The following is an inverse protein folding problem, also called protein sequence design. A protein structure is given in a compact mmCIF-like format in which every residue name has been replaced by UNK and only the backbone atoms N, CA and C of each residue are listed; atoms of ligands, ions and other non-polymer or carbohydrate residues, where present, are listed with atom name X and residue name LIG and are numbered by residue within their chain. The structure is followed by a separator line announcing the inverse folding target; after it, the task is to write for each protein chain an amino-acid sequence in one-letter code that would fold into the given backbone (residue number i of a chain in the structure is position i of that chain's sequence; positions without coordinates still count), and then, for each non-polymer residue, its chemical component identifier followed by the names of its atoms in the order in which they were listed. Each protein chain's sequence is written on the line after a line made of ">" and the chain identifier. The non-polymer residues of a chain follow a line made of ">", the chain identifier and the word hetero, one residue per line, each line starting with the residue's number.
data_IF_263202208271
#
_entry.id   IF_263202208271
#
_cell.length_a   1.000
_cell.length_b   1.000
_cell.length_c   1.000
_cell.angle_alpha   90.00
_cell.angle_beta   90.00
_cell.angle_gamma   90.00
#
_symmetry.space_group_name_H-M   'P 1'
#
loop_
_entity.id
_entity.type
_entity.pdbx_description
1 polymer ?
#
# COMPACT_ATOMS: atom_id res chain seq x y z
N UNK A 1 -18.64 10.52 17.04
CA UNK A 1 -19.75 10.10 16.25
C UNK A 1 -18.88 9.00 14.89
N UNK A 2 -19.63 7.94 14.61
CA UNK A 2 -19.11 7.16 13.62
C UNK A 2 -18.61 8.03 12.72
N UNK A 3 -17.81 7.42 11.73
CA UNK A 3 -17.47 8.29 11.13
C UNK A 3 -18.44 8.52 9.86
N UNK A 4 -19.01 9.36 9.79
CA UNK A 4 -20.63 9.64 8.43
C UNK A 4 -20.36 9.52 7.09
N UNK A 5 -21.31 8.27 6.73
CA UNK A 5 -21.30 7.86 5.60
C UNK A 5 -20.15 6.63 5.30
N UNK A 6 -19.48 6.03 6.47
CA UNK A 6 -18.13 5.69 6.15
C UNK A 6 -18.63 4.11 4.92
N UNK A 7 -17.93 3.67 4.43
CA UNK A 7 -18.32 2.58 3.49
C UNK A 7 -16.12 2.34 2.81
N UNK A 8 -16.94 1.71 1.78
CA UNK A 8 -15.44 1.12 1.09
C UNK A 8 -15.74 2.00 -0.24
N UNK A 9 -14.83 2.54 -1.24
CA UNK A 9 -14.63 2.96 -2.58
C UNK A 9 -13.72 1.71 -3.13
N UNK A 10 -14.59 1.11 -4.32
CA UNK A 10 -13.40 -0.09 -5.42
C UNK A 10 -13.43 0.80 -6.53
N UNK A 11 -12.71 1.04 -7.07
CA UNK A 11 -12.23 0.79 -8.40
C UNK A 11 -10.57 1.00 -8.76
N UNK A 12 -10.41 1.77 -10.10
CA UNK A 12 -9.08 0.92 -10.62
C UNK A 12 -8.29 2.83 -10.70
N UNK A 13 -7.37 2.81 -10.09
CA UNK A 13 -6.22 3.96 -9.74
C UNK A 13 -5.90 4.75 -11.26
N UNK A 14 -6.54 6.04 -11.62
CA UNK A 14 -5.59 6.39 -12.73
C UNK A 14 -4.91 7.56 -12.80
N UNK A 15 -4.27 8.43 -11.41
CA UNK A 15 -3.47 9.66 -10.88
C UNK A 15 -3.69 9.33 -9.97
N UNK A 16 -3.07 10.51 -9.64
CA UNK A 16 -1.98 10.59 -8.42
C UNK A 16 -1.59 12.11 -8.01
N UNK A 17 -1.64 12.65 -6.99
CA UNK A 17 -0.69 13.58 -6.31
C UNK A 17 0.23 13.15 -4.98
N UNK A 18 1.16 13.53 -4.74
CA UNK A 18 2.11 13.22 -3.34
C UNK A 18 1.77 14.79 -2.31
N UNK A 19 1.52 14.46 -1.80
CA UNK A 19 1.73 15.66 -0.35
C UNK A 19 3.23 16.47 -0.83
N UNK A 20 2.45 17.47 -0.82
CA UNK A 20 3.75 18.29 -0.84
C UNK A 20 3.52 20.26 -0.04
N UNK A 21 4.62 20.86 0.30
CA UNK A 21 4.15 22.14 1.02
C UNK A 21 3.67 22.08 2.27
N UNK A 22 2.03 22.90 1.87
CA UNK A 22 1.56 22.29 2.70
C UNK A 22 0.06 22.10 2.62
N UNK A 23 -0.18 20.66 1.80
CA UNK A 23 -1.09 19.55 1.50
C UNK A 23 -0.09 18.33 2.52
N UNK A 24 -1.52 18.11 3.85
CA UNK A 24 -0.72 17.01 4.35
C UNK A 24 -1.32 16.24 3.94
N UNK A 25 -1.78 15.30 2.58
CA UNK A 25 -3.19 14.55 1.87
C UNK A 25 -2.24 13.93 0.79
N UNK A 26 -1.90 12.93 0.56
CA UNK A 26 -1.42 12.05 -0.75
C UNK A 26 -3.02 12.01 -0.96
N UNK A 27 -3.17 12.74 -2.99
CA UNK A 27 -4.09 12.31 -3.51
C UNK A 27 -4.45 11.33 -4.55
N UNK A 28 -5.30 10.60 -4.05
CA UNK A 28 -5.35 9.32 -5.32
C UNK A 28 -6.65 9.70 -6.41
N UNK A 29 -6.60 9.72 -7.57
CA UNK A 29 -7.84 9.68 -8.78
C UNK A 29 -8.10 8.51 -9.13
N UNK A 30 -9.55 7.67 -8.59
CA UNK A 30 -9.80 6.66 -9.21
C UNK A 30 -11.08 6.56 -10.29
N UNK A 31 -11.40 5.86 -10.48
CA UNK A 31 -12.28 5.76 -12.31
C UNK A 31 -12.84 4.42 -11.44
N UNK A 32 -14.49 4.75 -11.54
CA UNK A 32 -15.07 3.55 -10.98
C UNK A 32 -16.52 3.82 -11.72
N UNK A 33 -17.05 2.19 -12.11
CA UNK A 33 -18.10 2.42 -12.72
C UNK A 33 -18.61 3.89 -13.80
N UNK A 34 -17.49 4.64 -14.70
CA UNK A 34 -17.74 5.59 -15.13
C UNK A 34 -17.38 6.67 -14.36
N UNK A 35 -17.39 6.86 -13.40
CA UNK A 35 -17.01 8.30 -12.74
C UNK A 35 -16.01 8.41 -12.28
N UNK A 36 -15.66 9.62 -11.67
CA UNK A 36 -14.24 9.52 -11.52
C UNK A 36 -14.46 10.23 -9.84
N UNK A 37 -13.69 9.32 -8.78
CA UNK A 37 -13.26 10.06 -7.49
C UNK A 37 -11.65 10.17 -6.94
N UNK A 38 -11.78 11.05 -5.86
CA UNK A 38 -10.84 11.44 -5.05
C UNK A 38 -10.52 10.16 -3.57
N UNK A 39 -9.80 10.14 -3.69
CA UNK A 39 -9.04 9.50 -2.01
C UNK A 39 -7.97 10.46 -1.61
N UNK A 40 -8.53 10.78 -0.53
CA UNK A 40 -7.51 11.69 0.82
C UNK A 40 -7.08 11.12 1.47
N UNK A 41 -5.90 10.88 1.52
CA UNK A 41 -4.83 10.22 2.51
C UNK A 41 -4.47 10.98 3.46
N UNK A 42 -4.49 11.13 4.85
CA UNK A 42 -3.55 11.96 5.94
C UNK A 42 -2.14 11.35 5.82
N UNK A 43 -0.84 11.93 5.35
CA UNK A 43 0.04 11.25 5.57
C UNK A 43 1.14 12.20 6.56
N UNK A 44 0.40 13.13 7.55
CA UNK A 44 1.62 13.94 8.42
C UNK A 44 0.96 14.39 9.38
N UNK A 45 1.69 14.36 10.66
CA UNK A 45 0.84 14.60 11.99
C UNK A 45 0.57 15.77 11.78
N UNK A 46 -0.04 16.83 12.57
CA UNK A 46 -0.12 17.65 13.13
C UNK A 46 -0.13 17.83 14.56
N UNK A 47 0.09 19.26 15.15
CA UNK A 47 0.41 19.18 16.62
C UNK A 47 -1.02 18.84 17.54
N UNK A 48 -0.82 17.62 18.10
CA UNK A 48 -1.45 17.41 19.15
C UNK A 48 -2.66 16.28 18.48
N UNK A 49 -2.19 15.67 17.00
CA UNK A 49 -2.82 15.06 16.64
C UNK A 49 -1.68 14.10 15.90
N UNK A 50 -1.50 12.95 16.31
CA UNK A 50 -0.50 12.00 15.91
C UNK A 50 -0.97 11.25 15.05
N UNK A 51 -0.44 11.12 13.84
CA UNK A 51 -1.07 9.48 12.74
C UNK A 51 -0.09 8.90 12.83
N UNK A 52 -0.71 7.48 13.06
CA UNK A 52 0.47 6.25 12.88
C UNK A 52 -0.46 5.39 11.87
N UNK A 53 0.46 4.81 11.44
CA UNK A 53 0.59 3.67 10.30
C UNK A 53 1.00 2.48 10.37
N UNK A 54 0.35 1.46 9.25
CA UNK A 54 1.10 0.18 9.50
C UNK A 54 0.67 -0.56 7.77
N UNK A 55 2.04 -0.55 7.38
CA UNK A 55 1.65 -1.38 5.61
C UNK A 55 2.10 -2.45 6.09
N UNK A 56 1.74 -3.36 5.10
CA UNK A 56 1.29 -4.79 4.54
C UNK A 56 1.31 -5.28 3.64
N UNK A 57 2.35 -5.55 2.83
CA UNK A 57 2.73 -5.79 1.99
C UNK A 57 2.34 -7.47 0.91
N UNK A 58 1.87 -8.09 1.93
CA UNK A 58 1.03 -9.37 1.87
C UNK A 58 -0.10 -9.95 2.26
N UNK A 59 -0.80 -8.49 2.87
CA UNK A 59 -1.85 -8.86 2.94
C UNK A 59 -3.12 -10.09 2.90
N UNK A 60 -3.05 -10.77 3.99
CA UNK A 60 -4.35 -11.50 4.20
C UNK A 60 -4.93 -11.94 5.05
N UNK A 61 -6.45 -12.20 4.66
CA UNK A 61 -7.62 -12.05 5.31
C UNK A 61 -8.94 -11.85 4.92
N UNK A 62 -9.69 -12.41 5.48
CA UNK A 62 -11.18 -13.28 4.82
C UNK A 62 -11.86 -11.91 4.05
N UNK A 63 -11.85 -10.60 4.69
CA UNK A 63 -12.53 -9.55 3.46
C UNK A 63 -11.99 -9.81 2.23
N UNK A 64 -10.48 -10.03 1.85
CA UNK A 64 -10.19 -10.03 1.03
C UNK A 64 -10.86 -10.66 -0.90
N UNK A 65 -12.26 -11.71 -0.06
CA UNK A 65 -12.91 -12.60 -1.00
C UNK A 65 -14.19 -11.62 -1.32
N UNK A 66 -14.62 -11.20 -0.15
CA UNK A 66 -15.94 -10.21 -0.29
C UNK A 66 -15.80 -8.57 -1.55
N UNK A 67 -14.26 -8.33 -1.21
CA UNK A 67 -13.74 -7.57 -1.54
C UNK A 67 -13.78 -7.62 -3.27
N UNK A 68 -12.53 -8.71 -3.61
CA UNK A 68 -12.80 -9.34 -5.51
C UNK A 68 -14.09 -9.20 -5.64
N UNK A 69 -15.55 -10.09 -5.03
CA UNK A 69 -16.74 -9.82 -5.83
C UNK A 69 -17.04 -8.56 -5.94
N UNK A 70 -16.91 -7.34 -5.43
CA UNK A 70 -17.52 -6.18 -5.12
C UNK A 70 -17.33 -5.54 -6.11
N UNK A 71 -18.70 -4.87 -6.40
CA UNK A 71 -18.73 -3.99 -7.93
C UNK A 71 -17.87 -2.92 -7.64
N UNK A 72 -17.46 -1.71 -9.09
CA UNK A 72 -17.06 -0.89 -8.60
C UNK A 72 -17.81 0.16 -7.88
N UNK A 73 -17.32 1.41 -7.34
CA UNK A 73 -18.10 2.31 -6.68
C UNK A 73 -18.11 2.21 -5.58
N UNK A 74 -18.82 3.66 -4.97
CA UNK A 74 -18.48 3.68 -3.28
C UNK A 74 -19.96 2.63 -2.71
N UNK A 75 -19.90 2.04 -1.61
CA UNK A 75 -20.56 1.08 -0.60
C UNK A 75 -20.52 1.64 0.75
N UNK A 76 -21.89 1.71 1.29
CA UNK A 76 -21.92 2.15 2.64
C UNK A 76 -21.93 0.68 2.92
N UNK A 77 -20.68 0.55 4.37
CA UNK A 77 -20.64 -0.71 5.12
C UNK A 77 -21.28 -0.10 6.51
N UNK A 78 -21.84 -1.34 6.91
CA UNK A 78 -22.49 -1.28 8.20
C UNK A 78 -21.61 -1.07 9.28
N UNK A 79 -21.73 -0.71 10.28
CA UNK A 79 -20.72 -0.03 11.21
C UNK A 79 -20.75 -1.51 12.44
N UNK A 80 -21.04 -2.67 11.70
CA UNK A 80 -20.72 -4.10 12.66
C UNK A 80 -19.98 -4.91 12.00
N UNK A 81 -19.21 -6.11 12.86
CA UNK A 81 -17.93 -6.77 12.12
C UNK A 81 -18.86 -7.97 10.76
N UNK A 82 -19.37 -7.24 10.09
CA UNK A 82 -20.03 -8.08 8.87
C UNK A 82 -19.73 -7.92 7.48
N UNK A 83 -19.22 -9.16 6.82
CA UNK A 83 -18.55 -8.66 5.31
C UNK A 83 -17.29 -7.91 5.19
N UNK A 84 -18.16 -6.88 4.79
CA UNK A 84 -16.67 -5.95 4.37
C UNK A 84 -16.58 -5.09 5.05
N UNK A 85 -17.11 -5.07 6.42
CA UNK A 85 -15.86 -4.14 7.77
C UNK A 85 -14.45 -5.16 8.19
N UNK A 86 -13.93 -4.22 8.33
CA UNK A 86 -12.86 -4.51 9.03
C UNK A 86 -12.15 -3.92 10.26
N UNK A 87 -11.73 -4.54 11.05
CA UNK A 87 -11.53 -4.38 12.47
C UNK A 87 -9.93 -4.50 12.58
N UNK A 88 -8.89 -3.92 12.37
CA UNK A 88 -7.65 -4.16 12.51
C UNK A 88 -6.90 -3.98 13.48
N UNK A 89 -7.19 -3.62 14.42
CA UNK A 89 -6.87 -3.42 16.00
C UNK A 89 -7.63 -3.80 17.24
N UNK A 90 -9.04 -3.92 16.64
CA UNK A 90 -9.61 -4.90 17.56
C UNK A 90 -9.59 -6.26 17.57
N UNK A 91 -9.73 -6.51 16.59
CA UNK A 91 -9.44 -8.10 16.09
C UNK A 91 -7.95 -8.39 16.07
N UNK A 92 -7.05 -7.46 16.52
CA UNK A 92 -5.65 -7.99 16.69
C UNK A 92 -4.86 -8.52 15.36
N UNK A 93 -5.05 -8.24 14.50
CA UNK A 93 -4.12 -7.61 13.33
C UNK A 93 -3.28 -6.87 13.56
N UNK A 94 -3.22 -5.58 13.80
CA UNK A 94 -2.41 -4.72 14.06
C UNK A 94 -2.33 -4.21 15.00
N UNK A 95 -1.21 -4.56 16.19
CA UNK A 95 -1.08 -4.19 17.38
C UNK A 95 -0.74 -2.51 17.35
N UNK A 96 -0.75 -1.66 18.22
CA UNK A 96 -0.36 -0.29 18.66
C UNK A 96 1.23 -0.08 18.11
N UNK A 97 2.08 -0.88 19.13
CA UNK A 97 3.06 -1.10 18.74
C UNK A 97 3.40 -1.27 17.57
N UNK A 98 3.24 -1.76 16.95
CA UNK A 98 3.74 -2.29 15.43
C UNK A 98 3.57 -0.91 14.56
N UNK A 99 2.72 -0.25 14.96
CA UNK A 99 2.09 1.11 14.21
C UNK A 99 3.32 2.15 14.13
N UNK A 100 4.04 2.74 13.39
CA UNK A 100 4.49 3.85 12.84
C UNK A 100 4.18 4.95 12.78
N UNK A 101 4.86 5.96 13.77
CA UNK A 101 4.42 7.77 14.05
C UNK A 101 4.56 8.34 12.84
N UNK A 102 3.61 9.24 12.25
CA UNK A 102 4.41 9.78 11.11
C UNK A 102 4.97 11.50 11.89
N UNK A 103 5.90 11.99 11.07
CA UNK A 103 6.18 12.93 11.62
C UNK A 103 5.51 14.29 11.77
N UNK A 104 5.35 15.08 12.49
CA UNK A 104 4.68 16.83 12.33
C UNK A 104 5.25 17.77 11.44
N UNK A 105 6.45 17.39 10.88
CA UNK A 105 6.88 18.80 9.94
C UNK A 105 7.29 18.24 8.62
N UNK A 106 7.08 18.63 7.61
CA UNK A 106 7.76 18.14 6.17
C UNK A 106 7.14 17.05 5.56
N UNK A 107 7.02 16.53 4.03
CA UNK A 107 6.83 15.85 3.64
C UNK A 107 8.11 15.13 3.14
N UNK A 108 9.61 15.57 3.48
CA UNK A 108 10.63 15.08 2.24
C UNK A 108 11.05 14.34 3.15
N UNK A 109 10.80 13.70 4.05
CA UNK A 109 11.48 12.07 4.95
C UNK A 109 9.81 11.59 5.35
N UNK A 110 8.70 11.17 4.76
CA UNK A 110 7.68 11.05 5.02
C UNK A 110 7.62 9.78 4.47
N UNK A 111 8.22 8.78 5.14
CA UNK A 111 7.81 7.09 4.73
C UNK A 111 6.59 6.77 4.12
N UNK A 112 5.85 7.31 5.06
CA UNK A 112 3.99 7.08 4.55
C UNK A 112 4.01 7.18 2.77
N UNK A 113 4.12 8.57 2.99
CA UNK A 113 3.63 9.66 1.31
C UNK A 113 4.50 8.50 0.72
N UNK A 114 5.49 7.54 0.71
CA UNK A 114 6.70 7.11 -0.16
C UNK A 114 5.98 5.62 -0.44
N UNK A 115 5.37 5.36 0.73
CA UNK A 115 4.86 4.09 0.56
C UNK A 115 3.66 3.88 -0.07
N UNK A 116 2.55 4.67 0.07
CA UNK A 116 1.63 4.73 -0.68
C UNK A 116 1.87 5.29 -1.82
N UNK A 117 2.66 5.87 -2.67
CA UNK A 117 3.02 6.14 -4.38
C UNK A 117 3.44 4.68 -4.99
N UNK A 118 4.26 4.44 -3.72
CA UNK A 118 4.74 2.92 -4.79
C UNK A 118 3.76 1.81 -4.80
N UNK A 119 2.74 1.01 -4.18
CA UNK A 119 1.10 0.61 -3.96
C UNK A 119 0.46 1.39 -5.09
N UNK A 120 0.53 2.51 -5.39
CA UNK A 120 -0.08 3.53 -6.35
C UNK A 120 0.20 3.62 -7.39
N UNK A 121 1.48 3.72 -7.48
CA UNK A 121 2.15 3.56 -9.13
C UNK A 121 2.14 1.69 -9.59
N UNK A 122 2.55 0.98 -8.34
CA UNK A 122 2.19 -0.25 -8.47
C UNK A 122 0.44 -0.79 -9.23
N UNK A 123 -0.03 -0.31 -8.82
CA UNK A 123 -1.63 -0.30 -9.12
C UNK A 123 -2.21 0.19 -10.53
N UNK A 124 -1.40 1.20 -10.81
CA UNK A 124 -1.54 2.35 -12.25
C UNK A 124 -1.37 0.88 -13.54
N UNK A 125 0.14 0.44 -12.81
CA UNK A 125 1.16 -0.12 -14.07
C UNK A 125 0.57 -1.74 -13.99
N UNK A 126 -0.01 -2.22 -13.43
CA UNK A 126 -0.76 -3.38 -13.35
C UNK A 126 -2.31 -3.88 -13.38
N UNK A 127 -2.32 -4.85 -14.49
CA UNK A 127 -3.45 -4.79 -15.73
C UNK A 127 -4.64 -5.68 -14.57
N UNK A 128 -5.79 -4.77 -13.89
CA UNK A 128 -6.73 -5.26 -13.47
C UNK A 128 -6.82 -5.15 -12.01
N UNK A 129 -5.39 -4.24 -11.63
CA UNK A 129 -5.39 -3.68 -10.16
C UNK A 129 -6.96 -3.19 -9.97
N UNK A 130 -7.06 -3.15 -8.77
CA UNK A 130 -7.89 -2.80 -8.07
C UNK A 130 -7.22 -2.11 -6.70
N UNK A 131 -8.26 -0.31 -5.96
CA UNK A 131 -7.98 -0.13 -4.92
C UNK A 131 -8.98 0.15 -4.10
N UNK A 132 -9.18 -0.44 -2.90
CA UNK A 132 -10.16 -0.38 -1.99
C UNK A 132 -9.31 0.96 -0.93
N UNK A 133 -11.13 2.05 -1.04
CA UNK A 133 -10.46 2.73 -0.02
C UNK A 133 -11.31 2.79 1.35
N UNK A 134 -11.26 2.62 2.14
CA UNK A 134 -12.32 2.71 3.63
C UNK A 134 -12.14 4.12 4.30
N UNK A 135 -12.81 4.52 4.77
CA UNK A 135 -13.05 5.82 5.14
C UNK A 135 -14.96 6.44 5.15
N UNK A 136 -14.74 7.81 5.22
CA UNK A 136 -16.20 8.24 4.96
C UNK A 136 -16.00 9.06 3.56
N UNK A 137 -17.03 9.10 2.98
CA UNK A 137 -17.60 9.15 1.72
C UNK A 137 -18.36 10.63 1.65
N UNK A 138 -17.69 11.41 0.70
CA UNK A 138 -17.86 12.75 0.58
C UNK A 138 -18.50 13.51 -1.06
N UNK A 139 -19.41 14.16 -1.19
CA UNK A 139 -19.86 14.50 -2.55
C UNK A 139 -20.29 15.89 -2.92
N UNK A 140 -19.80 16.83 -3.48
CA UNK A 140 -20.25 17.91 -3.55
C UNK A 140 -21.26 18.31 -4.63
N UNK A 141 -21.63 19.79 -4.86
CA UNK A 141 -22.59 19.96 -5.65
C UNK A 141 -22.45 19.55 -7.29
N UNK A 142 -23.19 19.04 -8.03
CA UNK A 142 -23.25 18.68 -9.34
C UNK A 142 -21.66 19.58 -10.36
N UNK A 143 -21.34 20.89 -10.17
CA UNK A 143 -20.97 22.00 -10.90
C UNK A 143 -20.03 22.52 -9.74
N UNK A 144 -19.32 21.72 -8.56
CA UNK A 144 -17.90 21.44 -7.95
C UNK A 144 -16.73 20.91 -8.49
N UNK A 145 -16.00 21.61 -8.84
CA UNK A 145 -14.83 20.78 -9.65
C UNK A 145 -13.99 20.12 -8.54
N UNK A 146 -13.71 19.19 -8.28
CA UNK A 146 -12.20 18.54 -7.69
C UNK A 146 -10.85 19.35 -7.65
N UNK A 147 -10.11 19.77 -6.80
CA UNK A 147 -9.71 21.13 -6.84
C UNK A 147 -8.37 20.27 -7.45
N UNK A 148 -8.02 18.87 -6.85
CA UNK A 148 -6.55 18.30 -7.83
C UNK A 148 -6.64 17.91 -9.18
N UNK A 149 -7.79 17.26 -9.27
CA UNK A 149 -8.09 16.75 -10.61
C UNK A 149 -9.15 16.86 -11.74
N UNK A 150 -9.99 18.34 -11.18
CA UNK A 150 -10.74 19.00 -12.17
C UNK A 150 -11.76 18.26 -12.59
N UNK A 151 -11.92 17.23 -11.87
CA UNK A 151 -13.86 16.57 -12.32
C UNK A 151 -14.47 17.15 -11.81
N UNK A 152 -16.47 16.90 -11.89
CA UNK A 152 -16.83 17.04 -11.79
C UNK A 152 -18.23 16.07 -11.53
N UNK A 153 -19.29 15.84 -10.36
CA UNK A 153 -18.79 16.44 -9.24
C UNK A 153 -17.71 16.20 -8.68
N UNK A 154 -16.84 17.08 -7.17
CA UNK A 154 -15.91 16.07 -6.69
C UNK A 154 -16.36 15.69 -5.97
N UNK A 155 -16.39 14.45 -5.79
CA UNK A 155 -16.39 12.88 -4.55
C UNK A 155 -15.63 12.13 -4.61
N UNK A 156 -15.91 11.28 -3.40
CA UNK A 156 -14.81 10.28 -2.69
C UNK A 156 -14.24 10.10 -1.21
N UNK A 157 -13.84 9.20 -1.49
CA UNK A 157 -12.97 9.32 0.09
C UNK A 157 -12.44 10.06 0.80
N UNK A 158 -12.73 10.94 1.99
CA UNK A 158 -11.75 11.47 2.98
C UNK A 158 -11.58 10.70 4.34
N UNK A 159 -11.11 10.75 5.54
CA UNK A 159 -11.02 10.38 6.44
C UNK A 159 -10.59 9.23 6.47
N UNK A 160 -9.49 8.49 5.95
CA UNK A 160 -8.60 7.18 5.86
C UNK A 160 -8.06 7.05 6.82
N UNK A 161 -8.91 6.65 8.02
CA UNK A 161 -8.21 6.63 9.37
C UNK A 161 -9.39 5.81 10.27
N UNK A 162 -8.63 5.21 11.18
CA UNK A 162 -9.62 4.48 12.51
C UNK A 162 -10.04 5.36 13.11
N UNK A 163 -11.63 5.21 12.58
CA UNK A 163 -12.25 5.63 13.98
C UNK A 163 -13.28 5.12 15.40
N UNK A 164 -12.73 5.37 16.18
CA UNK A 164 -13.22 4.30 17.43
C UNK A 164 -13.31 5.13 18.80
N UNK A 165 -14.11 5.02 19.34
CA UNK A 165 -14.19 6.19 20.80
C UNK A 165 -13.24 5.97 20.94
N UNK A 166 -12.53 7.45 21.85
CA UNK A 166 -11.39 8.07 21.92
C UNK A 166 -11.52 8.26 23.20
N UNK A 167 -11.63 9.20 23.70
CA UNK A 167 -11.93 9.72 24.76
C UNK A 167 -13.05 10.42 25.98
N UNK A 168 -13.43 10.85 27.17
CA UNK A 168 -14.02 11.19 27.46
C UNK A 168 -15.09 12.05 26.81
N UNK A 169 -14.68 13.03 26.39
CA UNK A 169 -14.91 14.47 24.96
C UNK A 169 -16.18 13.77 24.20
N UNK A 170 -15.25 12.10 23.46
CA UNK A 170 -15.29 11.81 22.39
C UNK A 170 -16.10 10.28 22.37
N UNK A 171 -16.74 10.02 23.87
CA UNK A 171 -17.16 9.07 24.21
C UNK A 171 -18.68 8.30 23.31
N UNK A 172 -19.14 9.09 23.07
CA UNK A 172 -20.65 9.45 22.52
C UNK A 172 -19.84 8.94 20.21
N UNK A 173 -18.78 8.80 20.03
CA UNK A 173 -18.27 9.00 19.32
C UNK A 173 -18.15 7.37 18.78
N UNK A 174 -18.75 6.18 19.17
CA UNK A 174 -18.71 4.89 18.85
C UNK A 174 -18.40 4.44 17.33
N UNK A 175 -17.45 4.83 16.56
CA UNK A 175 -17.24 4.40 15.40
C UNK A 175 -16.89 2.66 15.38
N UNK A 176 -17.31 1.94 16.01
CA UNK A 176 -16.71 0.96 16.58
C UNK A 176 -16.03 0.07 15.33
N UNK A 177 -16.45 0.26 13.95
CA UNK A 177 -16.06 -0.84 13.02
C UNK A 177 -16.11 0.08 11.98
N UNK A 178 -15.41 1.31 12.19
CA UNK A 178 -14.65 2.60 10.87
C UNK A 178 -13.30 2.22 10.75
N UNK A 179 -12.75 1.15 10.67
CA UNK A 179 -10.91 1.60 10.19
C UNK A 179 -11.34 1.63 9.18
N UNK A 180 -10.29 2.96 8.85
CA UNK A 180 -9.52 3.53 7.60
C UNK A 180 -8.42 2.48 7.42
N UNK A 181 -8.50 1.88 6.03
CA UNK A 181 -7.58 1.62 5.24
C UNK A 181 -7.29 1.83 3.75
N UNK A 182 -6.49 1.40 3.30
CA UNK A 182 -6.42 1.26 1.39
C UNK A 182 -5.73 -0.22 1.02
N UNK A 183 -6.55 -0.68 0.62
CA UNK A 183 -6.12 -2.17 0.03
C UNK A 183 -5.83 -2.12 -1.27
N UNK A 184 -5.03 -2.64 -1.27
CA UNK A 184 -4.62 -2.95 -3.70
C UNK A 184 -4.55 -4.01 -3.18
N UNK A 185 -5.16 -4.82 -4.65
CA UNK A 185 -5.59 -6.02 -5.33
C UNK A 185 -4.85 -5.98 -6.21
N UNK A 186 -3.78 -6.84 -6.43
CA UNK A 186 -3.31 -7.30 -7.75
C UNK A 186 -3.07 -8.37 -8.36
N UNK A 187 -4.01 -8.50 -8.95
CA UNK A 187 -4.52 -10.20 -9.61
C UNK A 187 -3.84 -11.17 -10.30
N UNK A 188 -2.57 -10.25 -11.43
CA UNK A 188 -1.83 -10.75 -12.03
C UNK A 188 -1.11 -11.60 -11.16
N UNK A 189 -0.54 -11.07 -9.99
CA UNK A 189 0.27 -11.52 -8.87
C UNK A 189 -0.49 -12.38 -7.81
N UNK A 190 -1.53 -12.40 -7.62
CA UNK A 190 -2.75 -13.35 -6.55
C UNK A 190 -1.88 -12.25 -5.33
N UNK A 191 -1.60 -11.25 -5.30
CA UNK A 191 -1.12 -10.50 -3.99
C UNK A 191 -2.26 -9.17 -3.61
N UNK A 192 -2.31 -9.15 -2.22
CA UNK A 192 -2.92 -8.34 -1.98
C UNK A 192 -1.50 -7.34 -1.10
N UNK A 193 -2.09 -6.10 -1.11
CA UNK A 193 -1.06 -5.20 0.14
C UNK A 193 -2.20 -4.43 0.84
N UNK A 194 -1.77 -4.12 2.45
CA UNK A 194 -2.78 -2.41 3.16
C UNK A 194 -1.97 -1.98 3.71
N UNK A 195 -2.57 -0.66 3.62
CA UNK A 195 -2.58 0.35 4.58
C UNK A 195 -2.82 0.54 5.94
N UNK A 196 -2.71 0.78 6.60
CA UNK A 196 -4.01 0.95 7.89
C UNK A 196 -3.54 2.34 8.58
N UNK A 197 -4.03 3.21 8.90
CA UNK A 197 -3.71 4.33 9.14
C UNK A 197 -5.06 4.91 10.80
N UNK A 198 -4.85 5.50 11.53
CA UNK A 198 -5.47 5.87 12.60
C UNK A 198 -4.43 7.07 13.91
N UNK A 199 -5.39 7.73 13.98
CA UNK A 199 -4.70 9.05 14.88
C UNK A 199 -4.36 8.20 16.49
N UNK A 200 -3.66 8.97 16.71
CA UNK A 200 -2.85 8.09 18.01
C UNK A 200 -3.85 8.11 18.89
N UNK A 201 -4.95 9.08 19.22
CA UNK A 201 -6.15 8.92 20.19
C UNK A 201 -7.03 7.78 20.09
N UNK A 202 -6.93 7.23 18.20
CA UNK A 202 -8.07 6.39 17.69
C UNK A 202 -7.59 5.05 17.66
N UNK A 203 -6.22 4.44 17.98
CA UNK A 203 -5.50 3.77 17.76
C UNK A 203 -5.92 2.83 19.37
N UNK A 204 -6.90 2.78 19.36
CA UNK A 204 -6.64 1.92 21.30
C UNK A 204 -7.60 0.57 20.65
N UNK A 205 -6.89 -0.15 21.75
CA UNK A 205 -8.19 -1.81 21.55
C UNK A 205 -9.23 -1.20 22.45
N UNK A 206 -10.45 -1.52 21.74
CA UNK A 206 -11.53 -1.18 22.26
C UNK A 206 -12.39 -2.58 22.34
N UNK A 207 -13.55 -2.21 23.42
CA UNK A 207 -14.59 -3.05 23.35
C UNK A 207 -15.53 -3.11 22.62
N UNK A 208 -16.44 -4.07 22.45
CA UNK A 208 -17.89 -3.43 21.20
C UNK A 208 -18.66 -2.29 21.28
N UNK A 209 -18.58 -1.68 22.28
CA UNK A 209 -19.12 -0.10 22.47
C UNK A 209 -17.94 1.10 21.97
N UNK A 210 -16.77 0.76 21.57
CA UNK A 210 -15.82 2.16 21.63
C UNK A 210 -14.46 2.18 22.43
N UNK A 211 -15.01 1.80 23.74
CA UNK A 211 -14.44 2.45 25.15
C UNK A 211 -12.91 1.67 24.95
N UNK A 212 -12.01 2.20 25.21
CA UNK A 212 -10.59 2.03 25.45
C UNK A 212 -10.34 0.55 26.28
N UNK A 213 -9.89 -0.73 26.22
CA UNK A 213 -9.57 -1.32 26.60
C UNK A 213 -8.04 -1.54 27.55
N UNK A 214 -8.38 -2.30 28.64
CA UNK A 214 -6.71 -1.41 29.29
C UNK A 214 -6.11 -3.16 28.72
N UNK A 215 -6.67 -3.94 28.34
CA UNK A 215 -6.03 -5.76 27.87
C UNK A 215 -5.45 -5.50 26.99
N UNK A 216 -4.28 -5.65 26.97
CA UNK A 216 -3.07 -5.92 26.14
C UNK A 216 -3.70 -7.55 25.35
N UNK A 217 -4.43 -7.55 25.05
CA UNK A 217 -4.25 -8.60 23.81
C UNK A 217 -3.05 -9.85 23.34
N UNK A 218 -2.68 -10.51 23.60
CA UNK A 218 -1.34 -11.05 22.89
C UNK A 218 -1.74 -11.09 21.54
N UNK A 219 -0.96 -10.94 20.41
CA UNK A 219 -0.90 -10.80 19.36
C UNK A 219 -1.71 -12.21 18.95
N UNK A 220 -2.49 -12.51 17.86
CA UNK A 220 -3.45 -13.51 17.63
C UNK A 220 -2.82 -14.58 16.85
N UNK A 221 -1.53 -14.87 17.44
CA UNK A 221 -0.76 -16.32 16.09
C UNK A 221 -2.06 -16.96 15.33
N UNK A 222 -2.10 -16.27 14.32
CA UNK A 222 -2.92 -17.44 13.13
C UNK A 222 -2.18 -18.47 13.27
N UNK A 223 -2.72 -19.76 13.52
CA UNK A 223 -2.39 -21.32 13.35
C UNK A 223 -2.26 -21.05 12.15
N UNK A 224 -0.97 -21.42 11.47
CA UNK A 224 -0.80 -21.92 10.17
C UNK A 224 -2.10 -22.30 9.49
N UNK A 225 -3.06 -21.95 8.44
CA UNK A 225 -3.89 -22.62 7.97
C UNK A 225 -3.05 -23.55 7.14
N UNK A 226 -3.61 -24.86 8.14
CA UNK A 226 -3.74 -26.56 7.61
C UNK A 226 -4.29 -26.43 6.15
N UNK A 227 -4.31 -26.29 5.06
CA UNK A 227 -5.36 -26.39 3.93
C UNK A 227 -5.49 -28.18 4.01
N UNK A 228 -6.91 -28.48 4.24
CA UNK A 228 -7.02 -29.93 4.50
C UNK A 228 -6.27 -30.28 2.78
N UNK A 229 -5.70 -31.23 3.09
CA UNK A 229 -5.02 -31.92 1.35
C UNK A 229 -6.43 -31.98 0.38
N UNK A 230 -6.24 -31.23 -0.96
CA UNK A 230 -7.08 -31.03 -1.87
C UNK A 230 -6.88 -32.38 -2.77
N UNK A 231 -7.76 -33.37 -2.56
CA UNK A 231 -7.79 -34.09 -3.43
C UNK A 231 -8.26 -33.72 -5.01
N UNK A 232 -7.51 -33.67 -5.64
CA UNK A 232 -7.36 -32.89 -7.33
C UNK A 232 -8.61 -33.96 -8.04
N UNK A 233 -9.77 -33.07 -8.86
CA UNK A 233 -10.77 -33.97 -9.30
C UNK A 233 -9.53 -34.42 -10.73
N UNK A 234 -10.53 -35.33 -11.34
CA UNK A 234 -9.65 -36.23 -12.98
C UNK A 234 -9.37 -34.66 -13.46
N UNK A 235 -7.81 -34.46 -13.93
CA UNK A 235 -7.63 -33.80 -15.17
C UNK A 235 -7.86 -33.92 -16.68
N UNK A 236 -8.89 -33.17 -17.02
CA UNK A 236 -8.74 -33.19 -18.38
C UNK A 236 -8.16 -31.76 -19.15
N UNK A 237 -7.58 -32.17 -19.31
CA UNK A 237 -6.21 -31.03 -19.91
C UNK A 237 -7.09 -29.95 -20.79
N UNK A 238 -7.08 -28.20 -20.16
CA UNK A 238 -7.28 -27.42 -21.16
C UNK A 238 -6.82 -27.23 -22.60
N UNK A 239 -7.06 -26.46 -23.11
CA UNK A 239 -6.08 -26.05 -24.36
C UNK A 239 -5.00 -24.96 -24.13
N UNK A 240 -3.76 -24.85 -24.28
CA UNK A 240 -3.08 -24.21 -23.58
C UNK A 240 -2.83 -22.91 -24.59
N UNK A 241 -3.33 -21.47 -23.68
CA UNK A 241 -3.47 -20.38 -24.06
C UNK A 241 -2.42 -20.40 -23.23
N UNK A 242 -0.97 -19.57 -23.93
CA UNK A 242 0.08 -19.50 -23.23
C UNK A 242 -0.33 -18.37 -21.67
N UNK A 243 0.13 -18.29 -20.76
CA UNK A 243 -0.21 -17.25 -20.08
C UNK A 243 1.05 -15.93 -20.42
N UNK A 244 0.22 -14.65 -20.26
CA UNK A 244 0.89 -13.68 -20.93
C UNK A 244 2.03 -13.68 -19.24
N UNK A 245 3.66 -14.27 -19.44
CA UNK A 245 4.23 -14.38 -17.95
C UNK A 245 4.21 -13.70 -17.14
N UNK A 246 4.42 -13.90 -15.51
CA UNK A 246 4.04 -13.03 -14.22
C UNK A 246 5.78 -12.53 -14.76
N UNK A 247 5.85 -11.44 -13.95
CA UNK A 247 7.33 -10.85 -14.21
C UNK A 247 8.19 -11.45 -13.25
N UNK A 248 8.68 -11.77 -14.38
CA UNK A 248 10.23 -13.18 -14.28
C UNK A 248 11.00 -12.06 -13.20
N UNK A 249 11.45 -10.99 -13.51
CA UNK A 249 12.87 -10.43 -12.54
C UNK A 249 12.19 -9.71 -11.27
N UNK A 250 12.44 -9.73 -10.43
CA UNK A 250 11.94 -8.81 -9.10
C UNK A 250 13.30 -8.43 -8.22
N UNK A 251 12.88 -7.48 -7.63
CA UNK A 251 13.84 -6.63 -6.15
C UNK A 251 14.08 -7.28 -5.51
N UNK A 252 14.56 -8.13 -5.08
CA UNK A 252 15.32 -8.62 -3.75
C UNK A 252 15.52 -7.68 -2.52
N UNK A 253 16.56 -7.27 -3.05
CA UNK A 253 17.22 -6.30 -1.80
C UNK A 253 18.01 -4.97 -2.29
N UNK A 254 18.50 -4.35 -1.16
CA UNK A 254 19.03 -3.10 -1.83
C UNK A 254 20.05 -2.35 -0.63
N UNK A 255 20.91 -2.49 -0.77
CA UNK A 255 21.91 -1.54 0.36
C UNK A 255 22.01 0.10 0.31
N UNK A 256 21.01 0.74 0.44
CA UNK A 256 21.25 2.31 0.81
C UNK A 256 21.84 3.28 1.27
N UNK A 257 22.42 2.66 2.54
CA UNK A 257 23.49 3.45 2.81
C UNK A 257 25.20 1.91 3.37
N UNK A 258 26.05 2.34 2.72
CA UNK A 258 27.03 1.57 2.66
C UNK A 258 28.08 2.52 3.60
N UNK A 259 28.99 1.56 4.30
CA UNK A 259 30.17 1.40 4.56
C UNK A 259 31.49 1.67 4.33
N UNK A 260 31.56 1.69 3.09
CA UNK A 260 32.09 2.61 2.08
C UNK A 260 32.30 3.58 1.73
N UNK A 261 33.58 3.98 1.36
CA UNK A 261 33.86 5.35 1.51
C UNK A 261 34.90 5.72 -0.18
N UNK A 262 34.18 6.15 -1.03
CA UNK A 262 32.58 6.68 -1.07
C UNK A 262 31.52 5.65 -1.16
N UNK A 263 30.90 5.96 -0.95
CA UNK A 263 29.37 4.99 -0.57
C UNK A 263 28.94 4.23 -2.11
N UNK A 264 28.69 2.98 -1.91
CA UNK A 264 28.66 2.13 -2.73
C UNK A 264 27.07 1.73 -2.35
N UNK A 265 26.58 1.86 -3.65
CA UNK A 265 24.99 1.46 -3.35
C UNK A 265 24.44 0.21 -4.18
N UNK A 266 23.73 -0.39 -4.08
CA UNK A 266 23.89 -1.98 -4.34
C UNK A 266 22.18 -2.22 -4.41
N UNK A 267 21.59 -2.77 -5.59
CA UNK A 267 20.12 -3.47 -5.73
C UNK A 267 20.23 -5.68 -6.38
N UNK A 268 19.74 -6.07 -5.62
CA UNK A 268 19.64 -7.22 -5.96
C UNK A 268 18.28 -7.78 -6.43
N UNK A 269 18.83 -8.19 -8.04
CA UNK A 269 17.66 -8.86 -8.68
C UNK A 269 17.55 -10.27 -8.92
N UNK A 270 16.69 -10.65 -8.97
CA UNK A 270 16.34 -12.19 -9.10
C UNK A 270 15.26 -12.63 -10.06
N UNK A 271 15.79 -13.64 -10.82
CA UNK A 271 15.14 -13.76 -12.01
C UNK A 271 14.27 -15.33 -11.53
N UNK A 272 13.20 -15.72 -11.54
CA UNK A 272 11.84 -16.60 -10.56
C UNK A 272 11.42 -17.14 -12.13
N UNK A 273 11.75 -16.89 -13.27
CA UNK A 273 11.58 -17.63 -14.59
C UNK A 273 12.83 -19.06 -14.38
N UNK A 274 11.80 -20.02 -15.93
CA UNK A 274 12.59 -21.27 -15.62
C UNK A 274 13.69 -20.81 -16.79
N UNK A 275 13.65 -19.75 -17.76
CA UNK A 275 14.47 -19.04 -18.87
C UNK A 275 15.09 -17.67 -18.51
N UNK A 276 16.35 -17.72 -19.15
CA UNK A 276 17.36 -16.47 -18.82
C UNK A 276 16.55 -15.62 -19.58
N UNK A 277 16.98 -13.85 -18.54
CA UNK A 277 16.13 -13.22 -19.27
C UNK A 277 17.32 -11.82 -19.76
N UNK A 278 17.06 -11.22 -20.62
CA UNK A 278 18.13 -10.57 -21.08
C UNK A 278 17.96 -9.22 -20.60
N UNK A 279 18.52 -8.53 -19.98
CA UNK A 279 18.62 -7.22 -19.05
C UNK A 279 18.97 -5.83 -19.99
N UNK A 280 19.30 -6.08 -20.85
CA UNK A 280 20.05 -5.51 -22.42
C UNK A 280 18.57 -4.24 -22.22
N UNK A 281 18.89 -3.02 -22.02
CA UNK A 281 17.68 -1.88 -22.73
C UNK A 281 16.92 -1.84 -21.10
N UNK A 282 16.68 -2.76 -20.42
CA UNK A 282 16.80 -2.66 -18.94
C UNK A 282 16.37 -1.02 -17.99
N UNK A 283 15.85 -0.52 -17.29
CA UNK A 283 16.42 0.56 -16.38
C UNK A 283 16.08 0.51 -14.72
N UNK A 284 17.06 0.79 -13.79
CA UNK A 284 16.29 1.12 -12.15
C UNK A 284 15.62 2.95 -13.02
N UNK A 285 14.78 2.77 -11.69
CA UNK A 285 14.30 3.96 -11.33
C UNK A 285 14.62 4.35 -10.15
N UNK A 286 15.03 5.75 -9.45
CA UNK A 286 14.72 6.30 -8.14
C UNK A 286 13.25 6.90 -8.03
N UNK A 287 13.27 7.10 -6.84
CA UNK A 287 12.26 8.48 -5.84
C UNK A 287 12.29 10.08 -7.00
N UNK A 288 13.63 10.10 -7.77
CA UNK A 288 13.22 11.18 -8.38
C UNK A 288 13.03 10.83 -10.24
N UNK A 289 13.44 9.96 -10.28
CA UNK A 289 13.00 9.26 -11.64
C UNK A 289 14.47 9.37 -12.54
N UNK A 290 15.54 9.61 -11.51
CA UNK A 290 16.90 9.26 -12.18
C UNK A 290 17.22 7.55 -12.66
N UNK A 291 17.65 7.13 -13.73
CA UNK A 291 18.03 6.37 -14.44
C UNK A 291 19.32 5.49 -14.28
N UNK A 292 18.95 4.24 -13.66
CA UNK A 292 20.29 3.39 -14.29
C UNK A 292 20.40 2.24 -15.10
N UNK A 293 20.73 2.18 -16.13
CA UNK A 293 20.86 1.32 -17.16
C UNK A 293 21.24 0.03 -17.29
N UNK A 294 20.44 -0.85 -17.06
CA UNK A 294 20.83 -2.77 -17.07
C UNK A 294 21.55 -3.13 -18.71
N UNK A 295 22.00 -4.28 -18.09
CA UNK A 295 22.89 -4.61 -19.01
C UNK A 295 23.02 -6.62 -18.97
N UNK A 296 23.48 -7.07 -19.98
CA UNK A 296 23.77 -8.62 -19.27
C UNK A 296 22.10 -9.73 -19.67
N UNK A 297 22.32 -10.63 -19.08
CA UNK A 297 21.97 -11.68 -18.90
C UNK A 297 21.55 -12.30 -17.44
N UNK A 298 20.41 -12.50 -16.86
CA UNK A 298 19.81 -12.81 -15.59
C UNK A 298 19.74 -14.19 -15.47
N UNK A 299 20.51 -15.34 -15.48
CA UNK A 299 20.35 -16.49 -15.81
C UNK A 299 19.13 -17.02 -15.10
N UNK A 300 18.35 -18.50 -15.41
CA UNK A 300 17.24 -18.99 -14.46
C UNK A 300 17.57 -19.13 -13.49
N UNK A 301 16.30 -18.77 -12.34
CA UNK A 301 16.57 -18.85 -10.91
C UNK A 301 17.70 -18.43 -9.94
N UNK A 302 18.51 -17.49 -10.73
CA UNK A 302 19.74 -16.65 -10.15
C UNK A 302 19.29 -15.54 -9.94
N UNK A 303 20.15 -14.99 -9.47
CA UNK A 303 20.32 -13.40 -8.54
C UNK A 303 21.65 -13.04 -9.13
N UNK A 304 21.20 -11.53 -9.28
CA UNK A 304 22.33 -10.36 -9.53
C UNK A 304 22.33 -9.51 -8.85
N UNK A 305 23.69 -9.22 -7.96
CA UNK A 305 23.90 -8.04 -7.31
C UNK A 305 24.25 -6.58 -8.87
N UNK A 306 23.67 -5.75 -8.53
CA UNK A 306 24.07 -4.25 -9.13
C UNK A 306 24.44 -3.29 -8.55
N UNK A 307 25.50 -2.62 -8.95
CA UNK A 307 25.91 -1.72 -7.97
C UNK A 307 25.73 -0.43 -8.99
N UNK A 308 24.85 0.29 -8.14
CA UNK A 308 24.15 1.51 -8.78
C UNK A 308 25.25 2.95 -8.79
N UNK A 309 24.83 3.75 -9.92
CA UNK A 309 25.75 4.79 -10.29
C UNK A 309 24.81 6.16 -10.56
N UNK A 310 25.63 7.38 -10.22
CA UNK A 310 24.87 8.59 -10.80
C UNK A 310 24.48 8.47 -12.20
N UNK A 311 23.32 9.14 -12.47
CA UNK A 311 22.39 9.81 -11.69
C UNK A 311 21.48 9.45 -10.78
N UNK A 312 21.38 7.99 -10.77
CA UNK A 312 20.54 7.58 -9.86
C UNK A 312 21.29 7.38 -8.55
N UNK A 313 20.82 7.54 -7.25
CA UNK A 313 20.97 7.35 -5.95
C UNK A 313 19.78 6.28 -5.14
N UNK A 314 20.25 5.84 -4.46
CA UNK A 314 19.77 5.19 -3.04
C UNK A 314 19.40 6.31 -1.86
N UNK A 315 18.36 6.70 -1.53
CA UNK A 315 18.53 7.65 -0.73
C UNK A 315 18.45 7.00 1.34
N UNK A 316 19.20 7.50 1.83
CA UNK A 316 19.43 7.15 2.86
C UNK A 316 18.13 7.89 4.02
N UNK A 317 17.19 8.34 3.13
CA UNK A 317 16.45 9.10 4.15
C UNK A 317 14.69 8.21 3.71
N UNK A 318 15.10 6.84 3.06
CA UNK A 318 13.77 6.17 2.10
C UNK A 318 13.84 6.77 0.89
N UNK A 319 13.19 5.64 -0.06
CA UNK A 319 13.14 6.11 -1.35
C UNK A 319 12.18 4.85 -1.77
N UNK A 320 11.98 5.03 -3.17
CA UNK A 320 11.70 3.86 -4.07
C UNK A 320 12.64 3.48 -5.11
N UNK A 321 12.50 2.27 -5.65
CA UNK A 321 13.29 1.28 -6.75
C UNK A 321 12.48 0.90 -7.74
N UNK A 322 12.97 1.53 -9.14
CA UNK A 322 11.39 0.76 -9.70
C UNK A 322 12.31 0.26 -10.98
N UNK A 323 11.60 -1.27 -11.45
CA UNK A 323 12.79 -1.68 -12.57
C UNK A 323 11.56 -1.78 -13.26
N UNK A 324 12.42 -1.29 -15.03
CA UNK A 324 11.49 -1.49 -15.91
C UNK A 324 12.47 -2.03 -17.28
N UNK A 325 11.47 -2.53 -17.55
CA UNK A 325 11.94 -3.34 -19.07
C UNK A 325 12.57 -2.52 -20.16
N UNK A 326 12.92 -2.80 -21.39
CA UNK A 326 13.27 -2.03 -22.74
C UNK A 326 12.52 -1.36 -22.91
N UNK A 327 11.07 -1.65 -22.90
CA UNK A 327 9.72 -1.20 -23.30
C UNK A 327 9.05 0.22 -22.50
N UNK A 328 10.02 0.52 -21.28
CA UNK A 328 9.43 1.29 -20.40
C UNK A 328 8.30 0.88 -19.94
N UNK A 329 8.31 -0.64 -20.02
CA UNK A 329 6.90 -1.08 -18.43
C UNK A 329 7.76 -1.53 -17.10
N UNK A 330 6.71 -1.06 -16.30
CA UNK A 330 7.68 -1.29 -15.29
C UNK A 330 7.08 -3.12 -14.21
N UNK A 331 8.02 -3.27 -14.27
CA UNK A 331 8.31 -4.79 -14.13
C UNK A 331 8.37 -5.41 -13.01
N UNK A 332 8.89 -4.15 -11.86
CA UNK A 332 8.60 -4.28 -10.39
C UNK A 332 8.84 -3.14 -9.68
N UNK A 333 8.85 -2.62 -8.62
CA UNK A 333 8.72 -1.52 -7.87
C UNK A 333 8.69 -2.00 -6.22
N UNK A 334 9.83 -1.79 -5.60
CA UNK A 334 9.88 -1.43 -4.48
C UNK A 334 10.13 -0.37 -3.25
N UNK A 335 10.09 -0.23 -2.04
CA UNK A 335 9.72 1.22 -1.45
C UNK A 335 11.09 0.66 0.11
N UNK A 336 11.27 1.59 0.58
CA UNK A 336 12.45 1.38 1.68
C UNK A 336 11.97 2.61 2.56
N UNK A 337 11.92 2.48 3.57
CA UNK A 337 12.13 3.41 4.79
C UNK A 337 13.36 4.12 5.00
N UNK A 338 13.55 5.33 5.78
CA UNK A 338 14.40 6.24 6.32
C UNK A 338 14.99 4.90 8.25
N UNK A 339 14.18 4.33 8.18
CA UNK A 339 14.30 3.08 9.28
C UNK A 339 15.12 2.20 9.06
N UNK A 340 14.78 1.55 7.71
CA UNK A 340 15.47 0.45 6.79
C UNK A 340 16.67 1.09 6.32
N UNK A 341 17.09 2.32 5.77
CA UNK A 341 18.04 2.92 5.17
C UNK A 341 19.26 3.26 6.53
N UNK A 342 18.58 3.58 7.22
CA UNK A 342 19.85 4.16 9.07
C UNK A 342 21.11 3.28 8.98
N UNK A 343 20.72 1.90 8.85
CA UNK A 343 22.03 0.83 9.83
C UNK A 343 22.77 0.80 7.96
N UNK A 344 24.01 1.27 8.68
CA UNK A 344 25.28 1.46 7.15
C UNK A 344 25.91 -0.22 7.66
N UNK A 345 25.84 -0.28 6.34
CA UNK A 345 25.93 -1.71 5.73
C UNK A 345 24.82 -2.76 5.97
N UNK A 346 23.69 -2.71 6.14
CA UNK A 346 22.98 -3.50 5.84
C UNK A 346 21.90 -3.69 4.84
N UNK A 347 21.77 -4.58 3.86
CA UNK A 347 20.92 -4.72 3.02
C UNK A 347 19.22 -4.74 3.45
N UNK A 348 18.54 -4.19 2.93
CA UNK A 348 16.65 -3.85 2.77
C UNK A 348 16.44 -5.07 2.11
N UNK A 349 15.92 -5.75 2.91
CA UNK A 349 15.27 -7.13 1.78
C UNK A 349 13.51 -7.35 1.39
N UNK A 350 13.06 -7.10 0.82
CA UNK A 350 11.87 -6.59 -0.28
C UNK A 350 10.92 -8.27 -0.19
#
# INVERSE_FOLDING_TARGET
>A
MPVPKYGVLAGSVSDRKLASGSSNHYEIRVQAAGEDFRIAVNVQSVDGSEVLFHVDEAFDHPVTAALTALAEGHHIVPMTPDGLAIDYVRAGYVAKADMVPLPVTGNDDNDLNDQIDSLVQRAMNSAGARIFAYGSFFKDPPNKKDKYFDFAPSQGIHDVHMNQGNDSAHKGDDGVWSDGALLFHYPARQQWAAVFLAFQNQSWITDAQGHATTVVQPPVVHPPVVHPPVVPPPIVPPPIVPPSAPASVRIIAALANSIENPEIETVTLINTAPQDVDLSGWIFADKQQNHFALSGKLAAGSSVRVTIAKPMELSNKGGTITLLDAGGKVVDNVSYTKQQAQKPGWSIVF
#
